data_IF_138447437552
#
_entry.id   IF_138447437552
#
_cell.length_a   1.000
_cell.length_b   1.000
_cell.length_c   1.000
_cell.angle_alpha   90.00
_cell.angle_beta   90.00
_cell.angle_gamma   90.00
#
_symmetry.space_group_name_H-M   'P 1'
#
loop_
_entity.id
_entity.type
_entity.pdbx_description
1 polymer ?
#
# COMPACT_ATOMS: atom_id res chain seq x y z
N UNK A 1 -36.12 17.59 26.47
CA UNK A 1 -34.39 17.87 25.67
C UNK A 1 -34.00 16.33 24.99
N UNK A 2 -34.00 16.18 23.74
CA UNK A 2 -33.64 15.35 22.55
C UNK A 2 -32.18 15.47 22.72
N UNK A 3 -31.54 14.06 23.88
CA UNK A 3 -30.09 13.78 23.63
C UNK A 3 -29.97 13.84 21.77
N UNK A 4 -29.19 14.73 20.98
CA UNK A 4 -28.58 14.32 19.86
C UNK A 4 -27.66 13.20 20.46
N UNK A 5 -28.24 12.40 19.35
CA UNK A 5 -27.68 11.71 18.84
C UNK A 5 -26.19 11.41 17.52
N UNK A 6 -25.24 11.10 17.96
CA UNK A 6 -23.98 11.61 17.36
C UNK A 6 -24.79 10.87 15.76
N UNK A 7 -25.29 11.91 14.96
CA UNK A 7 -25.35 11.56 13.59
C UNK A 7 -23.62 11.78 12.87
N UNK A 8 -23.72 10.75 12.02
CA UNK A 8 -22.49 10.53 10.96
C UNK A 8 -21.32 9.25 12.17
N UNK A 9 -21.98 8.46 11.17
CA UNK A 9 -21.10 6.85 11.15
C UNK A 9 -20.92 6.45 9.60
N UNK A 10 -20.22 7.33 8.95
CA UNK A 10 -19.70 6.90 7.57
C UNK A 10 -18.23 6.18 7.39
N UNK A 11 -17.85 5.73 8.53
CA UNK A 11 -17.29 4.78 8.27
C UNK A 11 -17.37 3.34 8.91
N UNK A 12 -18.47 3.33 8.62
CA UNK A 12 -18.93 1.75 9.05
C UNK A 12 -18.80 0.54 7.99
N UNK A 13 -17.91 -0.75 8.12
CA UNK A 13 -18.19 -1.34 7.39
C UNK A 13 -18.22 -2.97 8.51
N UNK A 14 -18.97 -3.97 7.19
CA UNK A 14 -19.02 -5.44 7.70
C UNK A 14 -18.42 -6.27 7.24
N UNK A 15 -18.08 -6.45 8.09
CA UNK A 15 -17.15 -8.12 7.44
C UNK A 15 -17.29 -9.52 8.13
N UNK A 16 -17.17 -10.52 7.41
CA UNK A 16 -17.31 -11.82 7.87
C UNK A 16 -16.21 -12.28 7.75
N UNK A 17 -15.37 -13.07 9.12
CA UNK A 17 -13.77 -13.39 9.40
C UNK A 17 -14.13 -14.74 8.73
N UNK A 18 -14.92 -15.73 8.45
CA UNK A 18 -15.49 -16.84 8.01
C UNK A 18 -14.27 -17.28 6.64
N UNK A 19 -13.87 -16.38 5.90
CA UNK A 19 -13.05 -16.21 4.75
C UNK A 19 -11.41 -16.36 5.22
N UNK A 20 -11.17 -15.85 6.24
CA UNK A 20 -10.10 -16.13 7.16
C UNK A 20 -9.14 -17.31 6.84
N UNK A 21 -8.24 -17.83 6.22
CA UNK A 21 -7.08 -18.77 6.05
C UNK A 21 -5.92 -18.55 6.03
N UNK A 22 -5.29 -19.51 6.54
CA UNK A 22 -3.56 -20.06 6.16
C UNK A 22 -3.32 -18.88 4.95
N UNK A 23 -3.44 -19.48 3.74
CA UNK A 23 -3.34 -18.60 2.52
C UNK A 23 -3.06 -16.71 2.36
N UNK A 24 -4.67 -16.40 3.23
CA UNK A 24 -4.91 -14.92 3.21
C UNK A 24 -4.28 -14.18 4.46
N UNK A 25 -3.75 -14.94 5.30
CA UNK A 25 -2.46 -14.65 6.91
C UNK A 25 -1.30 -13.91 5.74
N UNK A 26 -1.25 -12.84 6.53
CA UNK A 26 -0.25 -11.79 6.44
C UNK A 26 0.95 -12.30 7.20
N UNK A 27 1.01 -12.52 8.49
CA UNK A 27 1.64 -13.00 9.38
C UNK A 27 1.46 -13.45 10.27
N UNK A 28 2.14 -13.64 11.71
CA UNK A 28 2.37 -14.86 12.66
C UNK A 28 3.00 -14.22 13.89
N UNK A 29 2.57 -14.36 14.89
CA UNK A 29 4.16 -14.90 15.99
C UNK A 29 3.19 -15.89 17.03
N UNK A 30 3.70 -16.14 17.87
CA UNK A 30 3.36 -17.57 19.05
C UNK A 30 1.87 -17.13 19.69
N UNK A 31 1.10 -16.31 19.16
CA UNK A 31 0.11 -16.12 19.84
C UNK A 31 -0.95 -15.74 19.21
N UNK A 32 -1.05 -14.80 18.16
CA UNK A 32 -1.72 -14.25 16.81
C UNK A 32 -1.62 -14.47 15.76
N UNK A 33 -2.59 -14.29 14.41
CA UNK A 33 -2.46 -14.56 13.13
C UNK A 33 -2.57 -13.19 12.80
N UNK A 34 -2.10 -12.44 11.57
CA UNK A 34 -3.06 -11.08 11.13
C UNK A 34 -3.15 -11.31 9.88
N UNK A 35 -4.29 -10.47 9.37
CA UNK A 35 -4.97 -10.56 8.37
C UNK A 35 -5.40 -9.19 7.85
N UNK A 36 -5.23 -8.69 6.70
CA UNK A 36 -5.36 -7.52 6.12
C UNK A 36 -7.28 -7.56 5.52
N UNK A 37 -7.88 -6.68 5.83
CA UNK A 37 -9.30 -6.83 5.62
C UNK A 37 -9.58 -5.36 4.85
N UNK A 38 -9.87 -5.41 3.23
CA UNK A 38 -9.94 -4.19 2.47
C UNK A 38 -10.82 -2.87 3.32
N UNK A 39 -10.91 -1.82 3.03
CA UNK A 39 -9.75 -0.94 2.38
C UNK A 39 -8.36 -1.12 3.37
N UNK A 40 -8.28 -1.49 4.51
CA UNK A 40 -6.88 -1.19 5.06
C UNK A 40 -6.83 -1.62 6.23
N UNK A 41 -7.81 -2.50 7.04
CA UNK A 41 -7.73 -2.94 8.65
C UNK A 41 -7.23 -4.04 8.63
N UNK A 42 -6.43 -4.03 10.04
CA UNK A 42 -5.31 -5.15 10.07
C UNK A 42 -6.71 -5.98 11.13
N UNK A 43 -6.39 -7.29 10.97
CA UNK A 43 -7.32 -7.95 12.16
C UNK A 43 -6.17 -9.13 12.94
N UNK A 44 -5.86 -9.00 13.61
CA UNK A 44 -5.33 -10.01 14.97
C UNK A 44 -6.15 -11.29 15.11
N UNK A 45 -6.35 -12.32 15.03
CA UNK A 45 -6.95 -13.94 15.39
C UNK A 45 -6.08 -13.91 16.37
N UNK A 46 -6.48 -14.86 17.62
CA UNK A 46 -5.65 -15.94 18.43
C UNK A 46 -5.58 -17.43 17.68
N UNK A 47 -4.57 -17.89 18.08
CA UNK A 47 -3.79 -19.15 17.09
C UNK A 47 -4.92 -20.27 17.56
N UNK A 48 -5.18 -20.28 18.75
CA UNK A 48 -5.78 -21.52 19.50
C UNK A 48 -7.19 -21.37 19.80
N UNK A 49 -7.96 -20.13 19.69
CA UNK A 49 -9.45 -20.28 19.98
C UNK A 49 -9.92 -19.36 18.50
N UNK A 50 -9.61 -18.96 17.36
CA UNK A 50 -9.49 -18.17 16.74
C UNK A 50 -10.38 -16.80 16.90
N UNK A 51 -10.63 -16.55 18.02
CA UNK A 51 -11.34 -15.31 18.29
C UNK A 51 -10.14 -14.01 17.90
N UNK A 52 -11.00 -12.45 17.75
CA UNK A 52 -10.50 -11.67 17.77
C UNK A 52 -9.38 -10.76 19.04
N UNK A 53 -8.02 -11.12 18.77
CA UNK A 53 -7.34 -10.62 19.12
C UNK A 53 -7.33 -9.26 19.58
N UNK A 54 -7.05 -8.43 18.49
CA UNK A 54 -7.22 -6.85 18.14
C UNK A 54 -7.45 -6.44 17.04
N UNK A 55 -8.29 -4.90 16.85
CA UNK A 55 -8.21 -4.54 15.42
C UNK A 55 -7.40 -3.06 14.97
N UNK A 56 -6.72 -2.93 13.77
CA UNK A 56 -6.14 -1.85 13.77
C UNK A 56 -6.46 -1.17 12.25
N UNK A 57 -7.09 0.29 12.62
CA UNK A 57 -7.10 0.84 11.22
C UNK A 57 -6.40 1.31 10.51
N UNK A 58 -5.94 1.25 9.76
CA UNK A 58 -5.07 1.79 8.46
C UNK A 58 -5.69 2.79 7.53
N UNK A 59 -5.94 4.35 8.04
CA UNK A 59 -6.51 5.58 7.31
C UNK A 59 -5.72 6.61 6.84
N UNK A 60 -4.99 6.45 5.56
CA UNK A 60 -4.48 7.33 5.13
C UNK A 60 -5.25 8.83 5.28
N UNK A 61 -4.18 9.73 5.35
CA UNK A 61 -4.93 11.12 6.06
C UNK A 61 -5.45 12.02 4.56
N UNK A 62 -5.36 11.43 3.22
CA UNK A 62 -6.49 12.12 2.20
C UNK A 62 -7.56 11.81 2.08
N UNK A 63 -8.36 12.98 2.21
CA UNK A 63 -9.64 12.64 2.40
C UNK A 63 -10.77 12.49 3.53
N UNK A 64 -10.11 12.03 4.60
CA UNK A 64 -10.15 11.27 5.85
C UNK A 64 -11.37 12.02 6.01
N UNK A 65 -10.90 13.41 6.64
CA UNK A 65 -12.38 14.41 7.09
C UNK A 65 -13.75 14.38 6.42
N UNK A 66 -13.57 14.67 5.01
CA UNK A 66 -14.63 14.43 4.28
C UNK A 66 -14.95 12.59 4.27
N UNK A 67 -14.35 12.01 4.02
CA UNK A 67 -14.85 10.05 4.06
C UNK A 67 -15.62 9.95 5.69
N UNK A 68 -15.18 11.08 6.78
CA UNK A 68 -15.53 10.44 8.07
C UNK A 68 -16.92 11.33 8.41
N UNK A 69 -17.20 12.70 7.66
CA UNK A 69 -18.37 13.28 7.96
C UNK A 69 -18.89 13.98 6.79
N UNK A 70 -18.61 13.67 5.46
CA UNK A 70 -20.15 13.53 4.65
C UNK A 70 -20.91 12.42 4.32
N UNK A 71 -19.99 11.29 4.43
CA UNK A 71 -20.82 10.14 4.50
C UNK A 71 -21.90 9.31 5.20
N UNK A 72 -23.12 8.86 4.92
CA UNK A 72 -23.91 8.28 6.15
C UNK A 72 -23.70 6.84 6.43
N UNK A 73 -24.29 6.73 7.65
CA UNK A 73 -24.56 4.75 8.31
C UNK A 73 -24.52 3.81 7.02
N UNK A 74 -25.13 3.96 6.28
CA UNK A 74 -25.14 3.02 5.15
C UNK A 74 -24.89 3.26 3.39
N UNK A 75 -24.82 4.75 3.38
CA UNK A 75 -23.86 4.62 2.00
C UNK A 75 -22.40 5.84 2.63
N UNK A 76 -21.11 4.89 1.98
CA UNK A 76 -20.05 6.03 1.91
C UNK A 76 -20.36 6.86 0.97
N UNK A 77 -19.41 7.77 1.76
CA UNK A 77 -19.07 9.13 1.10
C UNK A 77 -18.22 8.99 -0.31
N UNK A 78 -18.82 9.21 -1.44
CA UNK A 78 -18.22 9.27 -2.74
C UNK A 78 -17.43 10.74 -3.05
N UNK A 79 -16.53 10.65 -3.79
CA UNK A 79 -16.01 11.99 -3.93
C UNK A 79 -16.93 12.59 -5.14
N UNK A 80 -17.18 13.86 -5.26
CA UNK A 80 -17.30 14.07 -6.91
C UNK A 80 -16.60 14.07 -8.04
N UNK A 81 -16.81 13.70 -9.23
CA UNK A 81 -16.55 13.31 -10.15
C UNK A 81 -15.41 14.56 -10.45
N UNK A 82 -14.00 13.80 -10.81
CA UNK A 82 -13.34 14.49 -11.34
C UNK A 82 -13.48 14.76 -12.74
N UNK A 83 -13.65 16.31 -12.84
CA UNK A 83 -13.35 17.00 -14.17
C UNK A 83 -12.19 17.35 -14.69
N UNK A 84 -11.65 16.47 -15.87
CA UNK A 84 -11.19 15.60 -16.59
C UNK A 84 -10.84 17.66 -17.49
N UNK A 85 -9.30 17.62 -17.69
CA UNK A 85 -8.84 19.11 -18.25
C UNK A 85 -9.19 18.67 -19.50
N UNK A 86 -10.09 19.71 -20.91
CA UNK A 86 -9.62 19.56 -21.85
C UNK A 86 -8.23 19.91 -22.60
N UNK A 87 -7.24 18.59 -23.21
CA UNK A 87 -6.28 19.41 -23.22
C UNK A 87 -5.46 18.17 -24.50
N UNK A 88 -4.84 19.24 -25.29
CA UNK A 88 -4.97 18.65 -26.95
C UNK A 88 -3.27 17.87 -27.07
N UNK A 89 -3.19 17.16 -25.80
CA UNK A 89 -1.82 16.52 -25.86
C UNK A 89 -1.81 14.96 -25.74
N UNK A 90 -1.13 14.14 -26.45
CA UNK A 90 -0.92 12.78 -26.31
C UNK A 90 -0.60 12.13 -25.54
N UNK A 91 0.72 12.76 -24.92
CA UNK A 91 1.27 11.89 -23.04
C UNK A 91 0.86 12.59 -22.18
N UNK A 92 0.09 13.67 -21.94
CA UNK A 92 -0.84 14.31 -20.86
C UNK A 92 -1.19 12.76 -19.87
N UNK A 93 -1.39 13.06 -18.46
CA UNK A 93 -1.24 12.32 -17.47
C UNK A 93 -0.30 10.64 -17.26
N UNK A 94 0.54 10.95 -18.69
CA UNK A 94 1.77 9.65 -18.14
C UNK A 94 2.98 10.19 -17.48
N UNK A 95 3.20 11.02 -17.26
CA UNK A 95 4.16 12.08 -16.67
C UNK A 95 4.46 13.17 -15.41
N UNK A 96 5.21 13.55 -14.81
CA UNK A 96 4.87 14.88 -13.89
C UNK A 96 4.54 13.80 -12.55
N UNK A 97 4.59 12.50 -12.41
CA UNK A 97 4.42 12.02 -10.78
C UNK A 97 4.82 12.53 -9.50
N UNK A 98 4.78 12.23 -8.41
CA UNK A 98 5.52 12.69 -7.42
C UNK A 98 4.84 11.19 -6.72
N UNK A 99 5.82 10.29 -5.89
CA UNK A 99 5.54 9.39 -5.14
C UNK A 99 5.81 9.80 -3.87
N UNK A 100 5.07 9.93 -2.68
CA UNK A 100 5.48 9.56 -1.28
C UNK A 100 5.50 8.05 -0.73
N UNK A 101 6.31 7.59 -0.15
CA UNK A 101 5.98 6.35 0.59
C UNK A 101 6.41 6.09 1.70
N UNK A 102 5.63 5.50 2.54
CA UNK A 102 6.24 6.00 3.92
C UNK A 102 6.00 3.87 4.68
N UNK A 103 6.77 3.29 4.71
CA UNK A 103 6.64 1.87 5.25
C UNK A 103 7.35 2.06 7.22
N UNK A 104 6.02 2.08 7.80
CA UNK A 104 5.73 2.24 9.13
C UNK A 104 5.36 0.48 9.92
N UNK A 105 5.56 0.85 11.75
CA UNK A 105 4.90 -0.05 12.56
C UNK A 105 4.47 0.83 13.43
N UNK A 106 3.61 0.57 14.77
CA UNK A 106 3.08 1.09 15.52
C UNK A 106 5.05 1.09 16.15
N UNK A 107 4.70 3.10 16.61
CA UNK A 107 5.97 3.48 16.79
C UNK A 107 7.42 3.61 16.32
N UNK A 108 7.19 2.86 15.17
CA UNK A 108 8.84 2.86 14.11
C UNK A 108 8.66 2.99 12.71
N UNK A 109 9.12 4.18 12.13
CA UNK A 109 8.84 4.17 10.82
C UNK A 109 10.33 3.34 10.26
N UNK A 110 10.52 2.57 8.70
CA UNK A 110 11.75 2.05 8.10
C UNK A 110 11.95 2.65 7.06
N UNK A 111 11.32 3.30 6.04
CA UNK A 111 11.14 4.09 5.35
C UNK A 111 10.22 5.45 5.23
N UNK A 112 10.63 6.59 5.28
CA UNK A 112 10.19 7.85 4.84
C UNK A 112 11.00 8.78 3.36
N UNK A 113 10.09 8.19 1.80
CA UNK A 113 10.75 9.01 1.04
C UNK A 113 9.72 9.69 -0.18
N UNK A 114 10.26 10.43 -0.62
CA UNK A 114 9.40 11.33 -1.75
C UNK A 114 10.40 11.06 -2.71
N UNK A 115 9.81 10.51 -3.89
CA UNK A 115 9.94 10.59 -5.19
C UNK A 115 9.65 11.76 -5.99
N UNK A 116 10.45 11.92 -6.92
CA UNK A 116 9.65 12.99 -8.09
C UNK A 116 9.92 12.84 -9.46
N UNK A 117 9.12 13.44 -10.28
CA UNK A 117 9.43 13.89 -11.82
C UNK A 117 9.85 11.93 -12.14
N UNK A 118 8.37 11.47 -12.22
CA UNK A 118 8.40 10.32 -12.77
C UNK A 118 7.56 10.29 -14.17
N UNK A 119 8.09 9.51 -15.20
CA UNK A 119 7.22 9.23 -16.37
C UNK A 119 7.63 8.11 -16.65
N UNK A 120 6.52 7.59 -17.95
CA UNK A 120 6.09 6.38 -18.81
C UNK A 120 5.72 6.93 -20.05
N UNK A 121 5.69 5.73 -21.06
CA UNK A 121 5.44 6.27 -22.39
C UNK A 121 4.26 5.20 -22.65
N UNK A 122 3.39 5.77 -23.90
CA UNK A 122 2.74 4.98 -24.37
C UNK A 122 2.72 3.64 -24.21
N UNK A 123 4.00 3.19 -25.41
CA UNK A 123 4.48 2.05 -25.21
C UNK A 123 4.99 1.09 -24.60
N UNK A 124 4.94 1.67 -23.09
CA UNK A 124 5.07 0.79 -21.27
C UNK A 124 3.57 0.76 -21.37
N UNK A 125 2.31 0.56 -21.64
CA UNK A 125 1.22 0.00 -21.58
C UNK A 125 0.87 -1.31 -21.46
N UNK A 126 0.77 -1.70 -20.49
CA UNK A 126 0.94 -3.41 -20.79
C UNK A 126 -0.09 -4.35 -19.99
N UNK A 127 -1.37 -4.83 -20.47
CA UNK A 127 -1.95 -5.85 -19.49
C UNK A 127 -2.49 -4.96 -18.69
N UNK A 128 -3.89 -3.85 -19.41
CA UNK A 128 -4.26 -2.61 -18.74
C UNK A 128 -3.83 -2.32 -17.78
N UNK A 129 -1.80 -1.86 -17.66
CA UNK A 129 -1.25 -1.07 -16.80
C UNK A 129 -0.20 0.22 -16.91
N UNK A 130 -0.38 0.92 -16.62
CA UNK A 130 0.94 1.73 -16.94
C UNK A 130 2.01 1.59 -15.84
N UNK A 131 3.08 1.42 -16.67
CA UNK A 131 4.41 1.06 -15.33
C UNK A 131 5.33 2.03 -15.24
N UNK A 132 5.19 2.62 -14.08
CA UNK A 132 6.34 3.65 -13.60
C UNK A 132 7.10 3.14 -12.64
N UNK A 133 8.54 2.60 -13.24
CA UNK A 133 9.43 2.62 -12.61
C UNK A 133 10.25 3.45 -11.80
N UNK A 134 10.46 3.36 -10.40
CA UNK A 134 10.92 4.43 -9.18
C UNK A 134 12.12 4.31 -8.83
N UNK A 135 12.33 2.57 -8.63
CA UNK A 135 13.90 2.43 -8.32
C UNK A 135 14.12 1.03 -8.89
N UNK A 136 15.29 0.92 -10.31
CA UNK A 136 15.70 0.51 -10.72
C UNK A 136 16.64 -0.41 -10.44
N UNK A 137 16.02 -1.78 -10.42
CA UNK A 137 17.01 -3.05 -10.21
C UNK A 137 18.44 -3.18 -10.11
N UNK A 138 18.58 -2.55 -11.63
CA UNK A 138 20.01 -2.25 -12.03
C UNK A 138 20.65 -1.11 -11.61
N UNK A 139 20.14 -0.54 -11.28
CA UNK A 139 21.12 0.94 -10.99
C UNK A 139 20.88 1.01 -8.71
N UNK A 140 22.19 0.66 -8.67
CA UNK A 140 22.77 0.58 -7.02
C UNK A 140 22.46 1.65 -6.92
N UNK A 141 22.55 2.86 -7.44
CA UNK A 141 22.41 4.34 -6.52
C UNK A 141 21.42 4.49 -6.53
N UNK A 142 20.14 4.28 -6.78
CA UNK A 142 18.93 4.07 -6.34
C UNK A 142 18.23 3.44 -4.98
N UNK A 143 19.34 2.56 -4.56
CA UNK A 143 18.89 1.71 -3.83
C UNK A 143 18.63 2.00 -2.48
N UNK A 144 17.88 1.47 -1.23
CA UNK A 144 17.83 2.35 -0.44
C UNK A 144 17.49 1.53 1.09
N UNK A 145 18.17 1.56 2.11
CA UNK A 145 18.01 1.18 3.17
C UNK A 145 17.06 1.10 3.60
N UNK A 146 16.45 0.06 4.44
CA UNK A 146 15.17 0.47 5.71
C UNK A 146 16.28 0.21 6.52
N UNK A 147 15.63 0.88 7.69
CA UNK A 147 16.13 1.10 9.01
C UNK A 147 15.47 -0.21 9.69
N UNK A 148 16.56 -0.94 10.40
CA UNK A 148 16.30 -2.01 11.25
C UNK A 148 15.65 -3.06 10.65
N UNK A 149 14.61 -4.13 12.03
CA UNK A 149 14.13 -5.38 11.08
C UNK A 149 12.97 -4.70 10.89
N UNK A 150 12.05 -4.83 9.86
CA UNK A 150 10.77 -5.30 9.69
C UNK A 150 10.31 -6.16 10.51
N UNK A 151 8.57 -5.62 10.89
CA UNK A 151 7.71 -6.59 11.34
C UNK A 151 6.84 -5.16 12.27
N UNK A 152 5.67 -6.14 13.39
CA UNK A 152 4.97 -5.25 13.42
C UNK A 152 4.99 -5.75 15.00
N UNK A 153 4.49 -4.85 15.85
CA UNK A 153 4.65 -4.80 17.37
C UNK A 153 3.14 -4.96 17.15
N UNK A 154 2.27 -5.45 17.97
CA UNK A 154 0.73 -5.42 18.69
C UNK A 154 0.80 -5.70 20.53
N UNK A 155 -0.46 -4.95 20.53
CA UNK A 155 -0.35 -5.19 22.31
C UNK A 155 -1.98 -4.86 22.45
N UNK A 156 -2.61 -6.00 23.64
CA UNK A 156 -3.67 -5.89 24.20
C UNK A 156 -3.82 -5.08 25.37
N UNK A 157 -4.47 -5.53 26.72
CA UNK A 157 -4.60 -4.89 27.82
C UNK A 157 -3.64 -6.25 28.68
N UNK A 158 -3.33 -7.21 28.18
CA UNK A 158 -2.97 -8.25 28.80
C UNK A 158 -1.40 -8.94 27.91
N UNK A 159 -1.73 -9.00 26.71
CA UNK A 159 -0.54 -9.33 25.68
C UNK A 159 0.03 -8.66 24.96
N UNK A 160 1.20 -8.65 24.64
CA UNK A 160 1.74 -7.74 23.55
C UNK A 160 2.79 -9.43 22.81
N UNK A 161 3.35 -8.29 21.42
CA UNK A 161 3.88 -9.76 20.28
C UNK A 161 4.62 -8.76 19.43
N UNK A 162 5.32 -9.59 19.06
CA UNK A 162 5.97 -9.12 17.44
C UNK A 162 6.36 -10.30 16.41
N UNK A 163 5.60 -9.52 15.49
CA UNK A 163 5.11 -10.22 13.52
C UNK A 163 6.55 -9.68 13.15
N UNK A 164 7.11 -11.25 12.64
CA UNK A 164 7.94 -10.31 12.21
C UNK A 164 7.92 -10.37 10.59
N UNK A 165 8.42 -9.55 9.50
CA UNK A 165 8.27 -9.64 7.95
C UNK A 165 6.76 -8.87 8.01
N UNK A 166 6.09 -8.07 8.65
CA UNK A 166 5.29 -7.42 8.44
C UNK A 166 4.85 -5.85 8.49
N UNK A 167 4.34 -4.93 7.91
CA UNK A 167 4.46 -3.38 8.33
C UNK A 167 3.57 -2.64 7.50
N UNK A 168 3.00 -1.12 7.36
CA UNK A 168 2.15 -0.82 7.42
C UNK A 168 2.68 0.01 5.77
N UNK A 169 2.15 -0.25 5.20
CA UNK A 169 2.54 1.08 3.46
C UNK A 169 1.52 1.65 3.55
N UNK A 170 1.97 3.30 3.35
CA UNK A 170 1.40 4.26 3.39
C UNK A 170 2.16 5.06 1.58
N UNK A 171 0.91 5.39 0.90
CA UNK A 171 1.47 5.94 -0.24
C UNK A 171 0.12 7.12 -0.81
N UNK A 172 1.74 7.99 -1.34
CA UNK A 172 0.32 9.14 -1.83
C UNK A 172 1.47 9.14 -2.89
N UNK A 173 0.45 8.97 -4.46
CA UNK A 173 0.51 9.88 -5.64
C UNK A 173 0.57 10.90 -6.11
N UNK A 174 1.33 11.92 -6.21
CA UNK A 174 0.77 12.99 -6.93
C UNK A 174 0.87 12.93 -8.30
N UNK A 175 -0.15 13.88 -9.20
CA UNK A 175 -0.02 13.86 -10.62
C UNK A 175 0.63 15.28 -10.96
N UNK A 176 0.66 15.45 -12.39
CA UNK A 176 1.62 16.36 -12.81
C UNK A 176 1.29 18.04 -12.27
N UNK A 177 0.16 18.13 -11.26
CA UNK A 177 -0.10 19.23 -10.95
C UNK A 177 -0.06 19.01 -9.66
N UNK A 178 0.14 18.42 -8.96
CA UNK A 178 0.44 17.82 -7.20
C UNK A 178 -0.96 17.93 -6.72
N UNK A 179 -2.22 17.04 -7.39
CA UNK A 179 -2.93 17.03 -6.92
C UNK A 179 -3.08 15.38 -6.31
N UNK A 180 -3.30 14.92 -5.41
CA UNK A 180 -3.34 13.31 -4.95
C UNK A 180 -4.36 12.67 -5.51
N UNK A 181 -3.59 12.37 -6.89
CA UNK A 181 -4.01 10.75 -7.50
C UNK A 181 -4.34 9.66 -7.41
N UNK A 182 -3.48 8.58 -6.56
CA UNK A 182 -3.96 8.01 -5.86
C UNK A 182 -2.99 7.47 -4.53
N UNK A 183 -3.61 7.26 -3.17
CA UNK A 183 -3.58 7.09 -2.20
C UNK A 183 -4.37 5.98 -1.23
N UNK A 184 -3.53 5.28 -0.27
CA UNK A 184 -3.47 4.27 0.51
C UNK A 184 -3.04 3.84 1.68
N UNK A 185 -3.44 3.24 2.26
CA UNK A 185 -2.53 3.13 4.13
C UNK A 185 -3.05 1.59 4.22
N UNK A 186 -1.64 0.67 3.93
CA UNK A 186 -2.18 -0.39 4.13
C UNK A 186 -1.45 -2.01 4.56
N UNK A 187 -1.87 -2.73 5.33
CA UNK A 187 -1.02 -3.79 5.92
C UNK A 187 -0.60 -4.10 4.95
N UNK A 188 1.31 -5.12 4.78
CA UNK A 188 1.85 -5.60 3.94
C UNK A 188 2.59 -6.31 4.50
N UNK A 189 2.66 -7.19 3.61
CA UNK A 189 3.77 -9.13 4.29
C UNK A 189 4.94 -8.97 3.25
N UNK A 190 6.00 -9.00 3.84
CA UNK A 190 7.57 -9.15 3.46
C UNK A 190 7.51 -10.62 2.77
N UNK A 191 7.53 -11.33 1.78
CA UNK A 191 7.51 -12.74 1.75
C UNK A 191 8.57 -12.81 0.47
N UNK A 192 9.16 -14.27 1.09
CA UNK A 192 10.28 -14.65 0.25
C UNK A 192 10.08 -14.83 -1.13
N UNK A 193 10.96 -14.10 -2.02
CA UNK A 193 11.04 -14.82 -3.48
C UNK A 193 11.72 -15.86 -3.64
N UNK A 194 10.96 -16.70 -4.82
CA UNK A 194 11.39 -17.84 -5.29
C UNK A 194 13.02 -17.58 -5.62
N UNK A 195 14.04 -18.78 -5.42
CA UNK A 195 14.90 -18.84 -5.60
C UNK A 195 15.27 -18.78 -7.25
N UNK A 196 15.79 -17.69 -8.06
CA UNK A 196 15.73 -17.96 -9.37
C UNK A 196 17.20 -18.41 -9.86
N UNK A 197 17.04 -19.48 -10.73
CA UNK A 197 18.50 -19.84 -11.43
C UNK A 197 19.32 -19.57 -11.53
N UNK A 198 18.90 -18.13 -12.32
CA UNK A 198 19.82 -17.12 -12.86
C UNK A 198 20.37 -15.96 -12.06
N UNK A 199 19.80 -16.01 -10.96
CA UNK A 199 20.82 -15.16 -10.15
C UNK A 199 21.62 -15.54 -8.96
N UNK A 200 22.97 -15.00 -9.19
CA UNK A 200 23.78 -16.32 -8.29
C UNK A 200 23.58 -15.60 -6.49
N UNK A 201 23.51 -17.01 -5.88
CA UNK A 201 23.26 -16.95 -4.57
C UNK A 201 24.28 -16.24 -3.63
N UNK A 202 25.01 -15.27 -4.59
CA UNK A 202 25.87 -14.32 -3.72
C UNK A 202 24.90 -13.28 -3.09
N UNK A 203 24.04 -12.72 -3.62
CA UNK A 203 23.55 -11.23 -3.06
C UNK A 203 22.66 -11.27 -2.35
N UNK A 204 21.99 -12.57 -1.66
CA UNK A 204 21.37 -12.75 -0.15
C UNK A 204 19.44 -13.31 -0.53
N UNK A 205 18.98 -13.26 0.46
CA UNK A 205 18.10 -13.48 0.22
C UNK A 205 16.57 -12.27 -0.51
N UNK A 206 16.16 -13.11 -1.85
CA UNK A 206 15.04 -11.17 -1.86
C UNK A 206 13.71 -11.67 -1.12
N UNK A 207 13.36 -10.69 -0.98
CA UNK A 207 11.60 -10.32 -0.66
C UNK A 207 11.06 -9.54 -1.59
N UNK A 208 9.67 -9.73 -1.47
CA UNK A 208 8.33 -9.03 -2.14
C UNK A 208 7.63 -8.23 -1.11
N UNK A 209 7.16 -7.21 -1.63
CA UNK A 209 6.31 -6.22 -1.11
C UNK A 209 5.12 -5.97 -1.94
N UNK A 210 3.68 -6.52 -1.97
CA UNK A 210 2.77 -6.39 -3.08
C UNK A 210 1.77 -5.87 -2.22
N UNK A 211 1.35 -4.86 -3.10
CA UNK A 211 -0.11 -4.10 -2.89
C UNK A 211 -1.25 -3.99 -4.04
N UNK A 212 -1.95 -4.05 -3.87
CA UNK A 212 -3.03 -4.15 -5.15
C UNK A 212 -4.47 -3.39 -4.54
N UNK A 213 -4.94 -3.07 -5.43
CA UNK A 213 -6.36 -2.25 -5.57
C UNK A 213 -7.38 -2.34 -7.05
N UNK A 214 -8.20 -1.35 -6.95
CA UNK A 214 -8.67 -0.69 -8.14
C UNK A 214 -8.14 -0.50 -8.80
N UNK A 215 -7.63 0.58 -8.40
CA UNK A 215 -6.60 1.60 -9.32
C UNK A 215 -5.41 1.65 -9.63
N UNK A 216 -4.62 0.53 -9.39
CA UNK A 216 -3.44 0.32 -9.18
C UNK A 216 -2.57 -0.89 -8.11
N UNK A 217 -1.36 -1.07 -8.55
CA UNK A 217 -0.60 -1.74 -7.48
C UNK A 217 0.74 -1.65 -7.64
N UNK A 218 1.04 -1.68 -6.34
CA UNK A 218 2.73 -1.59 -5.89
C UNK A 218 3.39 -2.06 -5.82
N UNK A 219 4.77 -2.41 -6.57
CA UNK A 219 5.37 -3.95 -6.45
C UNK A 219 6.67 -3.45 -5.81
N UNK A 220 7.63 -3.76 -4.67
CA UNK A 220 8.55 -3.56 -4.05
C UNK A 220 9.45 -5.00 -3.86
N UNK A 221 10.61 -4.88 -4.40
CA UNK A 221 12.16 -5.97 -3.84
C UNK A 221 12.80 -4.96 -3.20
N UNK A 222 13.12 -6.35 -2.39
CA UNK A 222 13.91 -5.99 -0.93
C UNK A 222 14.98 -7.02 -1.13
N UNK A 223 16.17 -6.39 -1.06
CA UNK A 223 17.47 -7.64 -0.32
C UNK A 223 17.92 -7.66 0.93
N UNK A 224 17.90 -8.88 1.31
CA UNK A 224 18.61 -9.07 2.69
C UNK A 224 20.10 -8.87 2.79
N UNK A 225 20.97 -7.90 2.93
CA UNK A 225 22.32 -7.89 3.28
C UNK A 225 22.71 -7.88 4.85
N UNK A 226 23.27 -9.34 5.04
CA UNK A 226 24.26 -9.73 5.82
C UNK A 226 24.50 -8.85 6.55
N UNK A 227 25.84 -8.98 5.81
CA UNK A 227 26.82 -8.06 6.45
C UNK A 227 26.32 -6.69 6.64
N UNK A 228 25.15 -5.87 6.54
CA UNK A 228 24.79 -4.68 7.02
C UNK A 228 23.85 -5.22 7.97
N UNK A 229 23.34 -6.00 8.15
CA UNK A 229 21.98 -6.33 8.96
C UNK A 229 20.43 -5.92 8.51
N UNK A 230 20.46 -5.27 7.11
CA UNK A 230 20.00 -4.37 6.66
C UNK A 230 19.06 -4.75 5.43
N UNK A 231 17.71 -4.25 5.65
CA UNK A 231 17.45 -4.82 4.20
C UNK A 231 17.25 -3.42 3.17
N UNK A 232 17.61 -3.77 2.00
CA UNK A 232 17.72 -3.28 0.84
C UNK A 232 16.27 -2.77 -0.05
N UNK A 233 15.78 -1.63 -0.28
CA UNK A 233 14.96 -1.68 -1.57
C UNK A 233 15.96 -1.42 -2.70
N UNK A 234 15.58 -2.49 -3.57
CA UNK A 234 16.68 -2.02 -4.40
C UNK A 234 15.26 -2.57 -6.03
N UNK A 235 14.31 -2.36 -5.78
CA UNK A 235 13.41 -2.29 -6.76
C UNK A 235 12.16 -1.66 -6.55
N UNK A 236 11.65 -0.73 -6.81
CA UNK A 236 10.44 -0.19 -6.99
C UNK A 236 9.36 0.22 -7.87
N UNK A 237 7.98 -0.35 -8.12
CA UNK A 237 7.12 0.20 -9.15
C UNK A 237 6.25 0.28 -9.24
N UNK A 238 5.29 0.70 -9.73
CA UNK A 238 3.91 1.03 -9.81
C UNK A 238 3.43 0.90 -10.73
N UNK A 239 2.06 0.56 -10.98
CA UNK A 239 1.57 0.27 -11.67
C UNK A 239 0.00 0.85 -11.83
N UNK A 240 -0.64 1.52 -12.75
CA UNK A 240 -1.60 2.38 -12.74
C UNK A 240 -2.51 1.69 -13.61
N UNK A 241 -3.49 1.67 -13.33
CA UNK A 241 -4.70 1.04 -14.50
C UNK A 241 -5.08 2.19 -15.20
N UNK A 242 -5.28 1.73 -16.42
CA UNK A 242 -5.16 2.90 -17.62
C UNK A 242 -6.66 3.32 -17.65
N UNK A 243 -7.80 3.03 -16.93
CA UNK A 243 -9.06 3.31 -16.70
C UNK A 243 -8.99 4.53 -15.87
N UNK A 244 -8.27 4.65 -14.91
CA UNK A 244 -8.22 5.72 -13.68
C UNK A 244 -7.55 6.72 -14.36
N UNK A 245 -6.24 6.72 -15.40
CA UNK A 245 -5.36 7.99 -15.90
C UNK A 245 -6.80 8.66 -17.09
N UNK A 246 -7.36 7.60 -17.83
CA UNK A 246 -8.09 8.10 -18.51
C UNK A 246 -9.19 8.83 -18.37
N UNK A 247 -10.19 8.44 -16.82
CA UNK A 247 -10.86 9.25 -16.21
C UNK A 247 -10.46 10.08 -16.00
N UNK A 248 -8.91 10.61 -14.97
CA UNK A 248 -8.67 11.63 -14.50
C UNK A 248 -8.24 12.75 -15.45
N UNK A 249 -7.55 12.23 -16.38
CA UNK A 249 -6.90 13.46 -17.17
C UNK A 249 -7.61 13.38 -18.35
N UNK A 250 -9.02 12.76 -19.03
CA UNK A 250 -9.80 13.11 -20.07
C UNK A 250 -8.78 12.12 -21.53
N UNK A 251 -8.19 11.24 -21.19
CA UNK A 251 -7.68 10.48 -22.46
C UNK A 251 -8.25 9.42 -22.41
N UNK A 252 -7.46 8.76 -23.85
CA UNK A 252 -8.02 7.40 -24.38
C UNK A 252 -7.02 6.16 -25.17
N UNK A 253 -6.20 6.26 -23.95
CA UNK A 253 -5.29 5.16 -23.62
C UNK A 253 -5.75 3.56 -23.80
N UNK A 254 -4.95 3.03 -24.96
CA UNK A 254 -5.60 1.39 -25.08
C UNK A 254 -4.42 0.55 -24.55
N UNK A 255 -4.92 -0.52 -24.17
CA UNK A 255 -3.47 -1.77 -24.05
C UNK A 255 -4.58 -3.03 -23.91
#
# INVERSE_FOLDING_TARGET
MNVERPRWRSLIARYSLSHLTESTMIGCDRLVQIFCLDPGLLVGLWKKEKELAFVMANLHLHQLVERSTLGSATIPYELPPHNAFEIDSTEYGLHGYQLHIDMHSTGVSYLCVTFRSFFTKKECIENGYVKLTVIHLKNDREHLPLIGKVGFFWKTNVFDGYIQSCSVMNVTLLDEFGKPFWCFSSPVGLRPAPSRPDCPNSLGQRYYVDYADVEGRVHMELMWFAKFEEYFVVSLEVYLHFTKINHWFGTHYQG
#
